data_IF_216917176398
#
_entry.id   IF_216917176398
#
_cell.length_a   1.000
_cell.length_b   1.000
_cell.length_c   1.000
_cell.angle_alpha   90.00
_cell.angle_beta   90.00
_cell.angle_gamma   90.00
#
_symmetry.space_group_name_H-M   'P 1'
#
loop_
_entity.id
_entity.type
_entity.pdbx_description
1 polymer ?
#
# COMPACT_ATOMS: atom_id res chain seq x y z
N UNK A 1 5.60 -6.45 15.54
CA UNK A 1 4.78 -6.63 14.63
C UNK A 1 5.42 -7.42 13.43
N UNK A 2 4.79 -8.41 12.72
CA UNK A 2 5.41 -9.28 11.93
C UNK A 2 5.44 -8.89 10.51
N UNK A 3 6.28 -8.11 10.19
CA UNK A 3 5.93 -7.39 8.41
C UNK A 3 6.27 -8.77 7.74
N UNK A 4 5.61 -8.93 6.85
CA UNK A 4 5.25 -9.67 5.61
C UNK A 4 6.57 -9.39 4.72
N UNK A 5 7.35 -10.59 4.13
CA UNK A 5 8.69 -10.65 3.24
C UNK A 5 8.43 -10.18 2.07
N UNK A 6 6.92 -9.52 1.06
CA UNK A 6 6.67 -9.23 0.34
C UNK A 6 6.30 -7.77 0.59
N UNK A 7 6.36 -7.01 1.98
CA UNK A 7 6.46 -6.07 1.90
C UNK A 7 7.91 -4.93 2.05
N UNK A 8 7.56 -3.54 0.76
CA UNK A 8 8.94 -3.02 0.74
C UNK A 8 10.01 -2.92 1.59
N UNK A 9 11.57 -3.56 1.43
CA UNK A 9 12.68 -2.97 2.44
C UNK A 9 13.21 -1.80 1.99
N UNK A 10 13.06 -1.21 0.90
CA UNK A 10 13.57 0.05 0.35
C UNK A 10 12.08 0.97 -0.56
N UNK A 11 11.45 1.59 0.02
CA UNK A 11 10.40 2.45 -0.34
C UNK A 11 10.82 3.76 -1.50
N UNK A 12 12.13 3.70 -0.91
CA UNK A 12 12.49 4.81 -2.38
C UNK A 12 14.06 4.51 -2.56
N UNK A 13 13.75 3.62 -3.74
CA UNK A 13 15.04 3.06 -4.28
C UNK A 13 15.98 4.47 -5.37
N UNK A 14 17.28 4.69 -5.13
CA UNK A 14 17.80 5.81 -5.05
C UNK A 14 17.81 7.14 -6.30
N UNK A 15 17.07 6.30 -7.02
CA UNK A 15 16.68 7.68 -8.50
C UNK A 15 16.27 8.93 -8.47
N UNK A 16 15.72 9.12 -6.79
CA UNK A 16 15.08 10.21 -5.68
C UNK A 16 16.18 11.37 -5.34
N UNK A 17 17.16 11.71 -5.95
CA UNK A 17 18.26 12.00 -5.09
C UNK A 17 18.36 13.29 -5.96
N UNK A 18 17.30 13.90 -5.43
CA UNK A 18 17.33 15.43 -5.49
C UNK A 18 16.50 16.61 -3.99
N UNK A 19 16.03 15.66 -2.80
CA UNK A 19 15.36 16.35 -1.77
C UNK A 19 14.66 15.74 -0.60
N UNK A 20 15.07 14.71 -0.68
CA UNK A 20 14.26 13.56 0.53
C UNK A 20 15.85 13.00 1.68
N UNK A 21 16.62 14.25 1.62
CA UNK A 21 17.86 13.94 3.18
C UNK A 21 17.49 13.59 4.39
N UNK A 22 16.75 12.93 4.63
CA UNK A 22 16.49 12.28 6.05
C UNK A 22 16.27 11.00 5.85
N UNK A 23 16.66 10.10 4.84
CA UNK A 23 16.62 8.62 4.99
C UNK A 23 17.78 7.79 3.84
N UNK A 24 18.27 8.99 3.26
CA UNK A 24 19.62 8.71 2.34
C UNK A 24 20.87 8.42 3.46
N UNK A 25 21.25 7.21 4.05
CA UNK A 25 22.25 6.72 4.57
C UNK A 25 22.73 7.23 5.77
N UNK A 26 22.71 6.27 6.76
CA UNK A 26 23.01 6.44 7.85
C UNK A 26 23.89 5.72 8.22
N UNK A 27 25.47 6.05 8.91
CA UNK A 27 26.28 5.37 9.73
C UNK A 27 25.82 4.86 11.00
N UNK A 28 25.79 3.37 11.13
CA UNK A 28 25.36 3.26 12.43
C UNK A 28 26.50 2.06 12.57
N UNK A 29 27.46 2.14 13.26
CA UNK A 29 28.55 1.01 13.35
C UNK A 29 29.66 1.36 12.58
N UNK A 30 29.79 2.24 11.63
CA UNK A 30 30.40 1.91 10.74
C UNK A 30 30.16 1.16 9.34
N UNK A 31 28.94 1.18 9.51
CA UNK A 31 28.58 0.39 8.64
C UNK A 31 26.85 1.22 7.95
N UNK A 32 27.24 1.77 6.84
CA UNK A 32 26.27 2.59 5.92
C UNK A 32 25.10 1.72 5.42
N UNK A 33 24.26 1.86 6.01
CA UNK A 33 22.52 1.42 6.43
C UNK A 33 21.69 1.87 4.95
N UNK A 34 21.49 1.19 4.35
CA UNK A 34 20.53 1.48 2.99
C UNK A 34 19.41 1.04 3.18
N UNK A 35 18.08 1.61 3.42
CA UNK A 35 16.71 1.39 3.56
C UNK A 35 16.61 1.87 5.09
N UNK A 36 15.62 1.06 5.44
CA UNK A 36 14.60 1.05 6.55
C UNK A 36 15.00 0.25 7.79
N UNK A 37 15.34 0.92 9.19
CA UNK A 37 15.00 -0.20 9.71
C UNK A 37 14.08 -1.32 10.21
N UNK A 38 14.01 -2.01 10.92
CA UNK A 38 13.31 -3.11 11.13
C UNK A 38 11.71 -2.46 11.80
N UNK A 39 12.11 -1.39 12.65
CA UNK A 39 11.63 -0.94 13.36
C UNK A 39 10.65 0.32 12.61
N UNK A 40 11.60 0.94 11.44
CA UNK A 40 10.76 2.13 10.73
C UNK A 40 10.09 1.14 9.68
N UNK A 41 10.35 -0.55 8.92
CA UNK A 41 9.86 -0.78 8.28
C UNK A 41 8.32 -1.41 8.65
N UNK A 42 8.46 -1.66 10.07
CA UNK A 42 7.00 -2.15 10.82
C UNK A 42 6.38 -0.96 11.23
N UNK A 43 6.52 0.20 11.32
CA UNK A 43 5.83 1.65 11.09
C UNK A 43 5.65 1.78 10.01
N UNK A 44 6.18 1.51 9.14
CA UNK A 44 5.44 1.69 7.45
C UNK A 44 4.69 0.78 6.95
N UNK A 45 4.64 -0.05 7.71
CA UNK A 45 3.80 -1.35 7.26
C UNK A 45 2.41 -0.86 7.99
N UNK A 46 2.71 -0.99 8.73
CA UNK A 46 0.97 -0.49 10.15
C UNK A 46 0.65 0.54 9.36
N UNK A 47 1.24 1.70 8.59
CA UNK A 47 0.78 2.82 8.39
C UNK A 47 0.00 2.28 6.62
N UNK A 48 0.56 1.25 5.67
CA UNK A 48 0.20 0.87 4.75
C UNK A 48 -0.86 0.04 5.07
N UNK A 49 -1.15 -1.25 5.80
CA UNK A 49 -2.09 -1.92 5.96
C UNK A 49 -3.18 -1.08 6.51
N UNK A 50 -3.10 0.37 7.12
CA UNK A 50 -3.96 0.93 7.73
C UNK A 50 -4.88 1.57 6.71
N UNK A 51 -4.21 1.76 5.73
CA UNK A 51 -4.65 2.57 4.04
C UNK A 51 -4.70 1.56 3.07
N UNK A 52 -4.64 0.55 3.38
CA UNK A 52 -5.36 -0.90 2.76
C UNK A 52 -7.12 -0.74 3.26
N UNK A 53 -6.82 -1.20 4.31
CA UNK A 53 -8.36 -1.26 4.92
C UNK A 53 -9.29 -0.36 4.53
N UNK A 54 -9.08 1.28 5.18
CA UNK A 54 -9.45 2.15 4.50
C UNK A 54 -10.03 2.18 2.67
N UNK A 55 -9.37 1.92 2.06
CA UNK A 55 -9.47 2.06 0.43
C UNK A 55 -10.34 0.50 0.43
N UNK A 56 -10.04 -0.67 0.92
CA UNK A 56 -10.83 -1.99 0.77
C UNK A 56 -12.64 -1.35 1.44
N UNK A 57 -13.17 -1.14 2.35
CA UNK A 57 -14.35 -0.39 2.70
C UNK A 57 -14.67 1.14 1.95
N UNK A 58 -13.53 1.43 1.28
CA UNK A 58 -14.49 2.68 0.29
C UNK A 58 -14.65 1.88 -1.08
N UNK A 59 -13.85 0.75 -1.16
CA UNK A 59 -14.29 0.11 -2.76
C UNK A 59 -15.74 0.06 -2.11
N UNK A 60 -16.30 -1.45 -1.49
CA UNK A 60 -17.22 -1.58 -0.75
C UNK A 60 -18.22 -0.74 -0.96
N UNK A 61 -18.23 0.59 -0.26
CA UNK A 61 -19.39 1.73 -0.16
C UNK A 61 -19.73 2.10 -1.36
N UNK A 62 -18.61 2.39 -2.30
CA UNK A 62 -18.63 2.79 -3.80
C UNK A 62 -19.70 2.16 -4.76
N UNK A 63 -18.98 0.62 -4.79
CA UNK A 63 -19.80 -0.60 -5.30
C UNK A 63 -21.43 -0.73 -5.06
N UNK A 64 -21.64 -0.29 -3.68
CA UNK A 64 -23.12 -0.46 -3.34
C UNK A 64 -23.95 0.98 -4.02
N UNK A 65 -22.85 1.78 -4.07
CA UNK A 65 -23.52 3.19 -4.61
C UNK A 65 -23.62 3.45 -6.01
N UNK A 66 -22.93 2.39 -6.93
CA UNK A 66 -22.84 2.51 -8.67
C UNK A 66 -22.64 1.01 -8.28
N UNK A 67 -24.18 0.34 -8.41
CA UNK A 67 -23.69 -1.04 -9.06
C UNK A 67 -23.87 -1.49 -10.09
N UNK A 68 -23.81 -0.61 -11.29
CA UNK A 68 -23.66 -0.75 -12.83
C UNK A 68 -22.29 -0.40 -13.57
N UNK A 69 -21.61 -0.31 -12.34
CA UNK A 69 -20.02 -0.19 -12.51
C UNK A 69 -18.85 -1.53 -12.23
N UNK A 70 -18.85 -2.18 -13.18
CA UNK A 70 -17.83 -3.57 -12.47
C UNK A 70 -16.75 -3.10 -11.46
N UNK A 71 -16.25 -4.26 -10.75
CA UNK A 71 -15.39 -4.33 -9.58
C UNK A 71 -14.26 -4.01 -9.79
N UNK A 72 -13.84 -4.34 -11.33
CA UNK A 72 -12.86 -3.99 -11.93
C UNK A 72 -12.48 -2.72 -12.73
N UNK A 73 -13.06 -1.30 -13.02
CA UNK A 73 -13.14 -0.32 -13.11
C UNK A 73 -13.52 0.38 -11.74
N UNK A 74 -13.96 -0.13 -10.83
CA UNK A 74 -14.29 0.62 -9.31
C UNK A 74 -12.48 0.74 -8.83
N UNK A 75 -11.58 -0.94 -9.10
CA UNK A 75 -10.55 -0.74 -8.35
C UNK A 75 -9.58 -0.26 -9.18
N UNK A 76 -9.85 -0.30 -10.51
CA UNK A 76 -9.12 0.67 -11.42
C UNK A 76 -8.88 1.98 -11.37
N UNK A 77 -10.07 2.30 -11.17
CA UNK A 77 -9.97 3.92 -10.41
C UNK A 77 -9.63 4.47 -9.13
N UNK A 78 -9.55 4.09 -8.13
CA UNK A 78 -9.33 3.74 -6.80
C UNK A 78 -7.61 3.62 -6.64
N UNK A 79 -7.14 2.73 -7.56
CA UNK A 79 -5.52 2.73 -8.28
C UNK A 79 -5.10 4.24 -8.62
N UNK A 80 -5.74 4.55 -9.41
CA UNK A 80 -5.36 5.91 -10.12
C UNK A 80 -5.37 6.88 -9.06
N UNK A 81 -5.98 6.91 -8.14
CA UNK A 81 -6.80 7.97 -7.26
C UNK A 81 -5.58 7.82 -6.16
N UNK A 82 -4.48 6.31 -5.89
CA UNK A 82 -3.60 6.21 -5.01
C UNK A 82 -2.00 6.43 -5.46
N UNK A 83 -2.07 6.72 -6.65
CA UNK A 83 -0.65 6.72 -7.34
C UNK A 83 -0.74 8.38 -7.68
N UNK A 84 -2.24 8.72 -7.64
CA UNK A 84 -1.85 10.47 -8.18
C UNK A 84 -1.78 11.00 -6.33
N UNK A 85 -2.00 10.06 -5.50
CA UNK A 85 -1.95 10.69 -3.88
C UNK A 85 -0.55 10.25 -3.56
N UNK A 86 0.44 9.75 -4.31
CA UNK A 86 1.39 9.31 -3.39
C UNK A 86 2.38 9.85 -2.98
N UNK A 87 2.70 11.57 -3.45
CA UNK A 87 3.35 12.82 -3.14
C UNK A 87 3.05 12.98 -1.81
N UNK A 88 1.75 13.19 -1.87
CA UNK A 88 0.61 13.93 -0.71
C UNK A 88 1.03 13.23 0.47
N UNK A 89 0.73 11.93 0.49
CA UNK A 89 1.21 10.76 1.29
C UNK A 89 2.14 10.44 1.21
N UNK A 90 3.26 10.64 1.06
CA UNK A 90 4.86 10.52 1.09
C UNK A 90 5.00 8.88 0.83
N UNK A 91 4.10 8.73 0.54
CA UNK A 91 4.14 6.92 -0.05
C UNK A 91 5.20 6.75 -1.33
N UNK A 92 6.49 5.51 -1.32
CA UNK A 92 7.65 5.20 -2.06
C UNK A 92 6.08 4.61 -3.44
N UNK A 93 7.31 4.35 -4.45
CA UNK A 93 6.32 3.50 -4.93
C UNK A 93 6.14 2.16 -5.06
N UNK A 94 7.55 1.25 -4.46
CA UNK A 94 7.12 0.35 -3.89
C UNK A 94 6.00 0.07 -3.00
N UNK A 95 5.44 0.83 -1.88
CA UNK A 95 4.55 0.97 -1.02
C UNK A 95 2.89 1.08 -1.54
N UNK A 96 3.09 1.81 -3.04
CA UNK A 96 1.88 2.16 -3.59
C UNK A 96 1.74 0.74 -4.52
N UNK A 97 2.49 0.25 -5.10
CA UNK A 97 1.98 -1.01 -5.68
C UNK A 97 1.73 -2.25 -4.54
N UNK A 98 2.54 -2.10 -3.49
CA UNK A 98 1.97 -3.23 -2.31
C UNK A 98 0.83 -2.99 -1.73
N UNK A 99 0.31 -1.69 -1.70
CA UNK A 99 -1.18 -0.96 -1.06
C UNK A 99 -1.86 -1.62 -2.40
N UNK A 100 -1.71 -1.27 -3.79
CA UNK A 100 -2.88 -1.55 -4.73
C UNK A 100 -2.86 -3.09 -4.64
N UNK A 101 -2.22 -4.04 -4.44
CA UNK A 101 -1.76 -5.28 -4.82
C UNK A 101 -2.79 -5.56 -3.34
N UNK A 102 -2.53 -5.25 -2.34
CA UNK A 102 -3.26 -5.67 -1.16
C UNK A 102 -5.14 -5.72 -0.92
N UNK A 103 -5.22 -4.49 -1.68
CA UNK A 103 -6.52 -3.88 -1.60
C UNK A 103 -6.96 -4.76 -2.67
N UNK A 104 -6.52 -4.91 -3.65
CA UNK A 104 -7.30 -6.18 -4.72
C UNK A 104 -7.55 -7.48 -4.57
N UNK A 105 -6.59 -8.20 -3.54
CA UNK A 105 -6.34 -9.11 -3.56
C UNK A 105 -7.85 -8.84 -1.68
N UNK A 106 -8.02 -8.44 -0.72
CA UNK A 106 -8.50 -8.37 -0.21
C UNK A 106 -9.87 -7.95 -0.38
N UNK A 107 -10.00 -7.15 -1.54
CA UNK A 107 -11.15 -7.07 -1.92
C UNK A 107 -12.11 -8.16 -2.35
N UNK A 108 -11.18 -9.02 -3.28
CA UNK A 108 -11.61 -10.45 -3.86
C UNK A 108 -11.77 -11.43 -2.62
N UNK A 109 -11.32 -11.51 -1.72
CA UNK A 109 -11.21 -12.49 -0.76
C UNK A 109 -12.62 -12.32 0.02
N UNK A 110 -13.26 -11.16 -0.21
CA UNK A 110 -14.61 -10.68 0.44
C UNK A 110 -15.61 -10.50 -0.36
N UNK A 111 -15.10 -10.66 -1.35
CA UNK A 111 -16.68 -11.03 -2.74
C UNK A 111 -16.84 -12.45 -2.56
N UNK A 112 -15.65 -13.34 -2.80
CA UNK A 112 -16.20 -14.84 -2.77
C UNK A 112 -16.94 -15.14 -1.08
N UNK A 113 -16.49 -15.09 -0.49
CA UNK A 113 -16.54 -15.03 0.83
C UNK A 113 -18.61 -14.44 0.98
N UNK A 114 -18.89 -13.48 0.28
CA UNK A 114 -20.57 -13.23 -0.10
C UNK A 114 -20.95 -14.47 -0.80
N UNK A 115 -20.35 -14.99 -1.56
CA UNK A 115 -20.73 -15.97 -2.89
C UNK A 115 -20.76 -16.87 -2.78
N UNK A 116 -20.49 -17.49 -1.17
CA UNK A 116 -20.14 -18.23 -0.96
C UNK A 116 -20.94 -19.10 0.46
N UNK A 117 -21.88 -17.81 0.66
CA UNK A 117 -22.76 -18.22 1.96
C UNK A 117 -24.49 -18.29 1.32
N UNK A 118 -24.40 -18.46 0.33
CA UNK A 118 -25.55 -18.88 -0.65
C UNK A 118 -25.67 -20.18 -1.13
N UNK A 119 -25.61 -21.57 -0.16
CA UNK A 119 -25.63 -22.78 -0.29
C UNK A 119 -26.30 -23.80 0.44
#
# INVERSE_FOLDING_TARGET
MQVPDDFPRNPFPASLAGTQAKFAARMINGRCVVGLTDDERAERYAMCLDLVEQLVAYCRRKSLEQPTRSPNELLGWVERGVRNKQAVWQLGGPEVDWIVAQMRRSYKLNSDEIDGRES
#
